data_IF_364489362312
#
_entry.id   IF_364489362312
#
_cell.length_a   1.000
_cell.length_b   1.000
_cell.length_c   1.000
_cell.angle_alpha   90.00
_cell.angle_beta   90.00
_cell.angle_gamma   90.00
#
_symmetry.space_group_name_H-M   'P 1'
#
loop_
_entity.id
_entity.type
_entity.pdbx_description
1 polymer ?
#
# COMPACT_ATOMS: atom_id res chain seq x y z
N UNK A 1 -18.16 22.80 16.37
CA UNK A 1 -17.48 21.57 17.10
C UNK A 1 -16.89 21.39 15.89
N UNK A 2 -15.03 21.00 16.24
CA UNK A 2 -14.38 21.13 15.49
C UNK A 2 -13.90 19.67 15.53
N UNK A 3 -13.79 18.80 14.63
CA UNK A 3 -13.29 17.41 14.90
C UNK A 3 -11.80 16.87 15.40
N UNK A 4 -12.05 16.36 15.85
CA UNK A 4 -10.01 16.46 17.10
C UNK A 4 -9.48 15.93 15.45
N UNK A 5 -9.73 15.04 14.95
CA UNK A 5 -9.46 14.50 13.86
C UNK A 5 -8.77 14.72 12.45
N UNK A 6 -8.98 16.32 12.22
CA UNK A 6 -8.47 17.26 11.47
C UNK A 6 -7.42 18.49 11.75
N UNK A 7 -6.21 17.53 12.08
CA UNK A 7 -4.46 18.15 12.17
C UNK A 7 -4.12 18.30 10.26
N UNK A 8 -5.23 19.56 9.80
CA UNK A 8 -4.35 19.97 8.72
C UNK A 8 -3.47 20.71 8.95
N UNK A 9 -2.15 21.04 8.45
CA UNK A 9 -1.01 21.80 8.81
C UNK A 9 -1.58 22.79 8.03
N UNK A 10 -1.81 23.96 7.89
CA UNK A 10 -2.65 25.33 7.36
C UNK A 10 -1.00 25.65 7.04
N UNK A 11 -0.61 26.68 5.91
CA UNK A 11 0.43 27.28 5.46
C UNK A 11 -0.49 28.91 6.45
N UNK A 12 0.71 29.74 6.18
CA UNK A 12 0.83 31.22 6.57
C UNK A 12 -0.62 32.05 5.97
N UNK A 13 -1.42 31.09 5.26
CA UNK A 13 -2.62 32.18 4.55
C UNK A 13 -3.81 31.32 4.56
N UNK A 14 -3.40 30.14 5.85
CA UNK A 14 -4.86 29.31 6.17
C UNK A 14 -5.10 28.20 5.52
N UNK A 15 -4.22 27.94 4.44
CA UNK A 15 -4.66 26.48 3.50
C UNK A 15 -4.20 25.69 3.83
N UNK A 16 -4.96 24.52 3.96
CA UNK A 16 -4.25 23.24 3.75
C UNK A 16 -2.98 22.62 2.93
N UNK A 17 -1.97 22.43 3.65
CA UNK A 17 -0.74 21.99 3.23
C UNK A 17 -1.00 20.97 2.31
N UNK A 18 -0.31 21.13 0.96
CA UNK A 18 -0.37 19.76 -0.08
C UNK A 18 0.52 19.13 -0.45
N UNK A 19 0.79 18.03 -0.81
CA UNK A 19 1.59 17.11 -1.19
C UNK A 19 1.64 16.27 -2.97
N UNK A 20 2.24 15.86 -3.21
CA UNK A 20 2.79 14.77 -4.43
C UNK A 20 3.31 13.68 -3.56
N UNK A 21 2.28 12.67 -4.19
CA UNK A 21 2.56 11.30 -3.47
C UNK A 21 3.15 10.88 -4.76
N UNK A 22 4.34 10.07 -4.91
CA UNK A 22 4.68 9.48 -5.53
C UNK A 22 5.75 8.03 -5.10
N UNK A 23 5.09 6.60 -5.53
CA UNK A 23 5.28 5.37 -5.05
C UNK A 23 5.55 4.69 -6.09
N UNK A 24 7.57 4.20 -5.23
CA UNK A 24 8.35 3.08 -6.32
C UNK A 24 7.36 1.55 -6.34
N UNK A 25 7.97 0.82 -7.56
CA UNK A 25 7.50 -0.95 -7.35
C UNK A 25 8.41 -1.22 -5.98
N UNK A 26 8.03 -2.70 -5.37
CA UNK A 26 8.35 -3.42 -5.06
C UNK A 26 7.17 -4.26 -4.03
N UNK A 27 7.96 -5.73 -3.70
CA UNK A 27 6.44 -6.28 -2.86
C UNK A 27 6.42 -5.87 -1.77
N UNK A 28 7.39 -5.70 -0.94
CA UNK A 28 7.27 -5.38 0.38
C UNK A 28 6.74 -3.56 0.96
N UNK A 29 7.19 -3.16 -0.49
CA UNK A 29 6.72 -1.79 -0.43
C UNK A 29 4.98 -1.92 -0.87
N UNK A 30 4.63 -2.63 -1.22
CA UNK A 30 2.85 -2.75 -0.98
C UNK A 30 2.37 -3.02 0.31
N UNK A 31 3.01 -3.52 1.59
CA UNK A 31 2.60 -3.71 2.76
C UNK A 31 2.23 -2.47 3.90
N UNK A 32 3.57 -1.58 3.40
CA UNK A 32 4.03 -0.33 4.08
C UNK A 32 3.81 1.05 3.46
N UNK A 33 3.07 1.05 2.49
CA UNK A 33 2.55 2.45 1.47
C UNK A 33 1.08 2.46 2.36
N UNK A 34 0.56 1.64 2.67
CA UNK A 34 -1.22 2.34 3.84
C UNK A 34 -0.73 2.91 4.56
N UNK A 35 0.54 2.82 5.43
CA UNK A 35 0.40 3.16 6.86
C UNK A 35 1.16 4.32 6.23
N UNK A 36 2.15 4.91 5.44
CA UNK A 36 2.96 5.43 4.94
C UNK A 36 1.99 7.06 4.83
N UNK A 37 1.27 6.51 4.03
CA UNK A 37 -0.31 7.03 3.02
C UNK A 37 -1.06 7.87 4.27
N UNK A 38 -1.94 6.95 5.37
CA UNK A 38 -2.33 7.42 6.49
C UNK A 38 -1.98 8.43 7.09
N UNK A 39 -0.25 7.84 7.61
CA UNK A 39 0.01 9.19 8.51
C UNK A 39 0.55 10.39 7.59
N UNK A 40 0.88 10.23 6.47
CA UNK A 40 0.63 11.48 5.85
C UNK A 40 -0.31 12.25 5.37
N UNK A 41 -1.55 11.37 5.65
CA UNK A 41 -2.74 12.05 5.40
C UNK A 41 -3.27 13.02 6.52
N UNK A 42 -2.33 12.64 7.47
CA UNK A 42 -2.97 13.33 9.09
C UNK A 42 -2.76 15.05 8.62
N UNK A 43 -1.43 15.05 8.12
CA UNK A 43 -0.59 16.59 7.86
C UNK A 43 -0.92 17.35 6.83
N UNK A 44 -1.23 16.34 5.54
CA UNK A 44 -1.09 16.62 4.36
C UNK A 44 -2.34 16.32 3.45
N UNK A 45 -2.78 17.03 2.41
CA UNK A 45 -3.75 16.60 1.38
C UNK A 45 -2.95 16.46 0.39
N UNK A 46 -3.13 15.05 0.14
CA UNK A 46 -2.78 14.33 -1.58
C UNK A 46 -3.10 14.89 -2.57
N UNK A 47 -2.33 15.77 -3.40
CA UNK A 47 -2.65 16.49 -4.30
C UNK A 47 -2.89 15.74 -6.03
N UNK A 48 -1.35 15.06 -5.97
CA UNK A 48 -0.85 14.33 -7.35
C UNK A 48 -0.63 13.17 -6.77
N UNK A 49 -1.02 11.78 -6.83
CA UNK A 49 -0.67 10.87 -6.80
C UNK A 49 -0.72 9.51 -7.55
N UNK A 50 0.88 9.31 -7.24
CA UNK A 50 1.16 7.85 -8.70
C UNK A 50 1.90 7.01 -7.98
N UNK A 51 2.26 5.72 -9.13
CA UNK A 51 3.14 4.72 -8.68
C UNK A 51 3.45 3.98 -9.70
N UNK A 52 3.98 2.65 -9.37
CA UNK A 52 4.15 1.70 -10.23
C UNK A 52 4.19 0.66 -9.83
N UNK A 53 3.66 -0.44 -10.09
CA UNK A 53 3.99 -1.67 -9.99
C UNK A 53 2.98 -1.97 -8.07
N UNK A 54 3.49 -2.26 -7.16
CA UNK A 54 2.70 -1.97 -6.25
C UNK A 54 2.62 -0.96 -5.59
N UNK A 55 3.41 -0.19 -5.65
CA UNK A 55 3.36 1.72 -5.70
C UNK A 55 1.82 1.56 -6.55
N UNK A 56 1.78 1.70 -7.52
CA UNK A 56 0.39 1.80 -8.60
C UNK A 56 -0.91 1.15 -7.34
N UNK A 57 -0.85 -0.41 -6.67
CA UNK A 57 -1.60 -0.23 -6.23
C UNK A 57 -1.93 0.69 -4.57
N UNK A 58 -1.27 1.24 -3.74
CA UNK A 58 -1.07 2.39 -2.89
C UNK A 58 -1.37 3.27 -3.83
N UNK A 59 -1.42 3.87 -4.72
CA UNK A 59 -1.95 5.50 -5.41
C UNK A 59 -3.25 4.93 -5.56
N UNK A 60 -3.94 3.96 -6.24
CA UNK A 60 -5.03 4.12 -6.17
C UNK A 60 -6.18 3.83 -4.97
N UNK A 61 -5.48 3.09 -3.72
CA UNK A 61 -6.04 3.55 -2.51
C UNK A 61 -5.86 4.97 -1.95
N UNK A 62 -4.83 5.46 -1.95
CA UNK A 62 -5.09 6.67 -1.67
C UNK A 62 -5.30 7.84 -2.06
N UNK A 63 -5.71 7.61 -4.09
CA UNK A 63 -6.72 8.53 -4.16
C UNK A 63 -8.26 8.21 -4.04
N UNK A 64 -8.49 6.84 -3.41
CA UNK A 64 -9.69 6.91 -2.98
C UNK A 64 -10.10 7.41 -1.69
N UNK A 65 -9.03 7.20 -1.15
CA UNK A 65 -9.15 7.59 0.46
C UNK A 65 -9.63 9.46 0.59
N UNK A 66 -8.15 10.12 -0.59
CA UNK A 66 -8.52 11.33 -0.32
C UNK A 66 -9.69 11.71 -1.59
N UNK A 67 -10.07 11.41 -2.14
CA UNK A 67 -11.73 11.85 -2.61
C UNK A 67 -12.83 11.14 -1.47
N UNK A 68 -12.49 10.19 -0.50
CA UNK A 68 -13.61 9.84 0.40
C UNK A 68 -13.58 10.79 1.23
N UNK A 69 -12.45 11.62 2.01
CA UNK A 69 -12.53 12.49 2.82
C UNK A 69 -12.86 13.79 2.12
N UNK A 70 -12.16 14.14 0.94
CA UNK A 70 -12.69 15.45 0.27
C UNK A 70 -14.54 15.80 0.05
N UNK A 71 -14.82 14.28 -0.20
CA UNK A 71 -16.49 14.40 -0.54
C UNK A 71 -17.06 14.65 0.09
N UNK A 72 -16.67 14.37 1.79
CA UNK A 72 -17.76 13.72 3.24
C UNK A 72 -18.52 12.37 2.90
N UNK A 73 -17.59 11.17 1.83
CA UNK A 73 -18.86 9.90 1.52
C UNK A 73 -17.85 9.44 2.65
N UNK A 74 -16.59 9.11 2.43
CA UNK A 74 -15.90 8.66 3.88
C UNK A 74 -14.84 9.25 4.86
N UNK A 75 -15.56 9.57 6.14
CA UNK A 75 -14.96 10.04 6.61
C UNK A 75 -13.78 9.21 7.55
N UNK A 76 -14.32 8.05 7.68
CA UNK A 76 -13.21 7.13 8.15
C UNK A 76 -12.11 6.52 7.25
N UNK A 77 -12.00 6.72 5.80
CA UNK A 77 -11.30 6.63 4.89
C UNK A 77 -9.91 6.24 5.44
N UNK A 78 -9.38 7.17 6.18
CA UNK A 78 -7.92 7.48 6.63
C UNK A 78 -7.45 5.99 7.69
N UNK A 79 -9.00 6.04 8.76
CA UNK A 79 -8.33 4.30 9.48
C UNK A 79 -8.47 3.17 8.61
N UNK A 80 -9.39 3.53 7.85
CA UNK A 80 -9.53 2.44 6.67
C UNK A 80 -8.32 1.74 6.04
N UNK A 81 -7.43 3.38 5.54
CA UNK A 81 -6.19 3.20 4.99
C UNK A 81 -4.88 2.64 6.00
N UNK A 82 -4.92 3.36 7.35
CA UNK A 82 -3.98 2.88 7.97
C UNK A 82 -4.26 0.59 8.12
N UNK A 83 -5.84 0.59 8.31
CA UNK A 83 -5.94 -1.06 8.64
C UNK A 83 -5.57 -1.81 7.39
N UNK A 84 -5.87 -1.11 6.01
CA UNK A 84 -4.94 -1.90 4.93
C UNK A 84 -4.56 -3.19 4.64
N UNK A 85 -2.64 -2.18 5.48
CA UNK A 85 -2.06 -3.36 5.61
C UNK A 85 -2.31 -4.75 6.20
N UNK A 86 -2.83 -4.77 7.18
CA UNK A 86 -3.25 -5.33 8.04
C UNK A 86 -4.33 -6.53 7.33
N UNK A 87 -4.88 -6.06 6.41
CA UNK A 87 -6.01 -6.95 5.06
C UNK A 87 -4.83 -7.48 4.31
N UNK A 88 -4.04 -6.84 3.43
CA UNK A 88 -3.14 -7.29 2.58
C UNK A 88 -2.53 -8.18 3.27
N UNK A 89 -1.74 -8.27 4.52
CA UNK A 89 -1.05 -9.24 4.91
C UNK A 89 -1.88 -10.35 5.69
N UNK A 90 -3.17 -10.41 5.24
CA UNK A 90 -4.15 -11.97 5.68
C UNK A 90 -3.50 -13.32 4.71
N UNK A 91 -3.83 -14.15 5.24
CA UNK A 91 -3.71 -15.57 4.31
C UNK A 91 -4.61 -15.67 4.09
N UNK A 92 -4.62 -16.61 2.58
CA UNK A 92 -6.09 -16.82 2.27
C UNK A 92 -5.95 -18.18 2.59
N UNK A 93 -7.04 -19.08 2.45
CA UNK A 93 -7.67 -20.39 2.64
C UNK A 93 -6.41 -21.61 1.50
N UNK A 94 -6.02 -20.62 0.38
CA UNK A 94 -4.56 -21.65 -0.28
C UNK A 94 -3.11 -21.54 0.72
N UNK A 95 -3.06 -20.20 1.47
CA UNK A 95 -2.25 -19.90 2.50
C UNK A 95 -0.99 -18.88 1.81
N UNK A 96 -1.78 -18.24 0.44
CA UNK A 96 -1.31 -16.84 0.31
C UNK A 96 -1.60 -16.21 1.09
N UNK A 97 -0.38 -14.92 0.97
CA UNK A 97 -0.96 -13.39 1.26
C UNK A 97 -2.53 -13.08 0.09
N UNK A 98 -3.36 -11.87 1.01
CA UNK A 98 -4.41 -11.43 0.17
C UNK A 98 -3.50 -10.31 -1.48
N UNK A 99 -1.90 -9.91 -0.62
CA UNK A 99 -1.10 -8.99 -1.53
C UNK A 99 -1.05 -10.28 -2.45
N UNK A 100 -0.51 -11.23 -2.63
CA UNK A 100 0.52 -12.16 -3.32
C UNK A 100 -1.12 -12.46 -4.05
N UNK A 101 -2.18 -12.90 -4.08
CA UNK A 101 -3.33 -13.38 -4.90
C UNK A 101 -3.65 -12.23 -5.83
N UNK A 102 -3.19 -10.97 -5.35
CA UNK A 102 -3.74 -9.91 -6.35
C UNK A 102 -2.98 -9.96 -7.76
N UNK A 103 -1.74 -11.02 -7.30
CA UNK A 103 -0.34 -11.09 -8.46
C UNK A 103 -0.67 -12.16 -9.39
N UNK A 104 -1.91 -13.17 -9.34
CA UNK A 104 -2.38 -14.24 -10.02
C UNK A 104 -1.68 -14.41 -11.25
N UNK A 105 -1.35 -14.74 -12.18
CA UNK A 105 -0.78 -15.29 -13.35
C UNK A 105 -2.06 -16.19 -13.92
N UNK A 106 -2.11 -15.25 -15.10
CA UNK A 106 -2.96 -16.38 -16.42
C UNK A 106 -2.46 -18.15 -16.49
N UNK A 107 -3.83 -18.56 -16.44
CA UNK A 107 -3.09 -20.07 -17.00
C UNK A 107 -2.18 -20.15 -17.54
N UNK A 108 -1.63 -19.40 -18.67
CA UNK A 108 -0.45 -19.62 -19.72
C UNK A 108 0.74 -18.89 -18.94
N UNK A 109 0.82 -18.36 -18.03
CA UNK A 109 1.87 -17.45 -17.08
C UNK A 109 1.64 -18.30 -15.76
N UNK A 110 0.97 -18.88 -15.32
CA UNK A 110 1.08 -19.57 -13.87
C UNK A 110 2.19 -20.61 -13.99
N UNK A 111 2.69 -21.13 -14.95
CA UNK A 111 3.91 -22.16 -14.74
C UNK A 111 5.52 -20.90 -14.29
N UNK A 112 5.36 -20.02 -14.80
CA UNK A 112 6.65 -18.94 -14.63
C UNK A 112 6.46 -18.73 -13.15
N UNK A 113 5.53 -18.53 -12.83
CA UNK A 113 5.25 -17.65 -11.41
C UNK A 113 5.85 -19.19 -10.64
N UNK A 114 5.25 -20.45 -10.94
CA UNK A 114 5.41 -21.35 -10.13
C UNK A 114 7.36 -22.09 -10.27
N UNK A 115 7.56 -21.45 -11.22
CA UNK A 115 8.95 -21.64 -11.22
C UNK A 115 9.80 -20.82 -10.18
N UNK A 116 9.59 -19.27 -10.27
CA UNK A 116 9.96 -18.32 -9.38
C UNK A 116 9.60 -18.42 -8.42
N UNK A 117 8.53 -19.11 -7.69
CA UNK A 117 8.62 -19.62 -6.06
C UNK A 117 8.93 -20.34 -5.78
N UNK A 118 9.77 -21.32 -6.61
CA UNK A 118 10.81 -22.70 -6.19
C UNK A 118 11.40 -21.49 -6.21
N UNK A 119 12.01 -20.70 -6.76
CA UNK A 119 13.58 -19.77 -5.96
C UNK A 119 13.43 -18.83 -4.57
N UNK A 120 12.33 -19.04 -4.26
CA UNK A 120 11.80 -18.52 -2.72
C UNK A 120 11.42 -18.87 -2.15
N UNK A 121 13.24 -19.82 -1.35
CA UNK A 121 13.08 -20.23 -0.11
C UNK A 121 11.85 -19.54 0.71
N UNK A 122 10.94 -19.97 1.83
CA UNK A 122 9.91 -19.52 2.40
C UNK A 122 10.91 -18.83 3.55
N UNK A 123 11.26 -18.13 4.28
CA UNK A 123 11.99 -17.85 5.07
C UNK A 123 11.58 -17.79 6.34
N UNK A 124 12.11 -19.27 7.00
CA UNK A 124 11.74 -18.88 9.06
C UNK A 124 12.46 -18.05 9.29
N UNK A 125 11.73 -17.60 10.37
CA UNK A 125 12.07 -16.76 11.37
C UNK A 125 13.56 -16.11 11.61
N UNK A 126 14.43 -15.68 10.89
CA UNK A 126 15.79 -15.63 11.35
C UNK A 126 17.01 -16.21 10.36
N UNK A 127 16.24 -16.42 9.11
CA UNK A 127 17.42 -16.59 7.91
C UNK A 127 17.99 -15.38 7.41
N UNK A 128 18.82 -15.63 7.18
CA UNK A 128 19.43 -14.38 5.64
C UNK A 128 19.48 -15.02 4.53
N UNK A 129 19.07 -14.18 3.60
CA UNK A 129 18.70 -14.11 2.19
C UNK A 129 20.16 -15.13 1.77
N UNK A 130 20.17 -16.45 1.56
CA UNK A 130 21.80 -16.72 0.25
C UNK A 130 20.86 -16.93 -1.01
N UNK A 131 21.46 -16.26 -2.05
CA UNK A 131 21.28 -16.11 -3.09
C UNK A 131 22.04 -17.46 -3.56
N UNK A 132 21.35 -18.51 -4.44
CA UNK A 132 21.75 -19.60 -4.31
C UNK A 132 22.13 -19.11 -6.12
N UNK A 133 23.40 -19.63 -6.09
CA UNK A 133 24.35 -19.32 -6.97
C UNK A 133 24.19 -19.95 -8.03
N UNK A 134 23.49 -19.21 -9.16
CA UNK A 134 23.17 -20.59 -10.28
C UNK A 134 24.65 -21.04 -11.37
N UNK A 135 24.90 -22.32 -10.82
CA UNK A 135 26.15 -22.11 -11.82
C UNK A 135 25.57 -23.27 -13.29
#
# INVERSE_FOLDING_TARGET
MTDPHTIQSIDAAGRPQECDLIMKGGVTSGLVYPGAIATLSETFRLRNIGGTSAGAIGAVAAAAMEYGLRTGRNPKARERMAWLHQELAQRTDQGASRLDAMFCGDPGTAPLLDALDLGVVPMAEGESILVADAR
#
